data_IF_587934633581
#
_entry.id   IF_587934633581
#
_cell.length_a   1.000
_cell.length_b   1.000
_cell.length_c   1.000
_cell.angle_alpha   90.00
_cell.angle_beta   90.00
_cell.angle_gamma   90.00
#
_symmetry.space_group_name_H-M   'P 1'
#
loop_
_entity.id
_entity.type
_entity.pdbx_description
1 polymer ?
#
# COMPACT_ATOMS: atom_id res chain seq x y z
N UNK A 1 -11.59 7.86 -2.48
CA UNK A 1 -10.12 8.53 -3.13
C UNK A 1 -9.02 7.63 -2.28
N UNK A 2 -8.26 6.99 -3.10
CA UNK A 2 -6.87 6.31 -2.19
C UNK A 2 -6.13 7.66 -1.20
N UNK A 3 -6.11 7.30 -0.29
CA UNK A 3 -5.11 8.19 0.90
C UNK A 3 -3.81 7.07 1.12
N UNK A 4 -2.47 7.92 0.63
CA UNK A 4 -1.34 6.76 1.68
C UNK A 4 -1.22 7.08 2.72
N UNK A 5 -1.51 6.38 3.68
CA UNK A 5 -1.05 6.22 5.43
C UNK A 5 0.11 5.94 5.51
N UNK A 6 0.30 4.68 4.91
CA UNK A 6 1.86 3.95 4.73
C UNK A 6 2.93 3.56 4.03
N UNK A 7 3.79 3.95 4.03
CA UNK A 7 5.04 3.96 3.13
C UNK A 7 6.09 2.93 3.03
N UNK A 8 6.45 1.77 2.38
CA UNK A 8 7.19 0.85 2.72
C UNK A 8 8.63 0.51 1.40
N UNK A 9 9.40 0.30 2.34
CA UNK A 9 10.23 -0.44 1.48
C UNK A 9 10.49 -1.79 1.74
N UNK A 10 9.94 -2.87 0.45
CA UNK A 10 9.41 -4.05 1.11
C UNK A 10 10.86 -4.66 0.03
N UNK A 11 12.11 -4.95 0.44
CA UNK A 11 13.25 -5.73 -0.36
C UNK A 11 13.85 -5.09 -1.61
N UNK A 12 13.63 -3.37 -1.35
CA UNK A 12 13.89 -2.96 -2.67
C UNK A 12 13.00 -2.43 -3.86
N UNK A 13 11.68 -2.77 -3.14
CA UNK A 13 10.04 -2.77 -3.71
C UNK A 13 9.22 -1.58 -3.39
N UNK A 14 9.44 -0.66 -4.20
CA UNK A 14 8.37 0.81 -3.64
C UNK A 14 7.12 0.08 -2.86
N UNK A 15 6.61 0.05 -2.16
CA UNK A 15 4.81 -0.32 -1.84
C UNK A 15 4.22 0.79 -0.98
N UNK A 16 3.00 0.87 -0.95
CA UNK A 16 1.54 1.86 -0.23
C UNK A 16 1.12 1.10 0.28
N UNK A 17 0.76 1.79 1.63
CA UNK A 17 -1.15 0.94 2.19
C UNK A 17 -1.45 2.33 2.32
N UNK A 18 -3.11 2.69 2.28
CA UNK A 18 -3.89 3.58 2.25
C UNK A 18 -5.07 3.33 2.18
N UNK A 19 -6.15 4.32 2.87
CA UNK A 19 -7.07 4.18 3.08
C UNK A 19 -8.14 4.51 1.50
N UNK A 20 -9.02 3.72 1.55
CA UNK A 20 -9.98 3.57 0.00
C UNK A 20 -11.56 4.31 0.85
N UNK A 21 -11.68 3.97 2.37
CA UNK A 21 -12.34 4.55 2.55
C UNK A 21 -12.21 4.76 3.97
N UNK A 22 -13.49 5.29 5.33
CA UNK A 22 -13.39 5.41 6.22
C UNK A 22 -13.07 3.89 7.28
N UNK A 23 -13.87 2.73 6.53
CA UNK A 23 -13.47 1.60 6.53
C UNK A 23 -12.91 0.50 6.51
N UNK A 24 -12.41 0.92 5.00
CA UNK A 24 -11.33 0.54 4.59
C UNK A 24 -9.84 0.36 3.90
N UNK A 25 -8.94 -0.62 3.90
CA UNK A 25 -7.12 -0.03 3.27
C UNK A 25 -7.44 -0.96 2.03
N UNK A 26 -6.52 -0.27 1.33
CA UNK A 26 -5.74 -1.26 0.52
C UNK A 26 -4.34 -0.94 0.47
N UNK A 27 -3.85 -1.54 -0.85
CA UNK A 27 -2.44 -1.21 -0.88
C UNK A 27 -1.84 -1.73 -2.32
N UNK A 28 -0.75 -0.91 -2.65
CA UNK A 28 -0.23 -1.42 -4.23
C UNK A 28 1.54 -1.22 -4.56
N UNK A 29 1.91 -2.19 -4.56
CA UNK A 29 3.27 -2.18 -4.80
C UNK A 29 3.91 -2.11 -6.63
N UNK A 30 4.84 -1.73 -6.74
CA UNK A 30 5.97 -1.64 -8.21
C UNK A 30 6.37 -2.82 -8.56
N UNK A 31 5.68 -3.71 -9.21
CA UNK A 31 6.91 -5.19 -10.19
C UNK A 31 7.93 -4.25 -10.76
N UNK A 32 9.27 -5.40 -10.38
CA UNK A 32 9.91 -5.01 -10.92
C UNK A 32 10.31 -4.92 -12.22
N UNK A 33 9.45 -6.13 -13.06
CA UNK A 33 9.80 -6.27 -14.41
C UNK A 33 9.15 -5.32 -15.18
N UNK A 34 8.12 -4.30 -15.11
CA UNK A 34 7.29 -4.00 -16.03
C UNK A 34 6.83 -2.57 -15.69
N UNK A 35 7.62 -1.65 -14.18
CA UNK A 35 7.76 -0.65 -13.11
C UNK A 35 5.94 -0.03 -13.37
N UNK A 36 5.11 -1.05 -12.94
CA UNK A 36 3.89 -0.73 -12.64
C UNK A 36 3.19 -1.17 -11.47
N UNK A 37 2.13 -0.08 -11.03
CA UNK A 37 1.32 -0.02 -10.19
C UNK A 37 0.97 -1.47 -9.87
N UNK A 38 1.03 -2.61 -9.22
CA UNK A 38 0.08 -3.75 -8.81
C UNK A 38 -0.55 -3.74 -7.47
N UNK A 39 -1.95 -3.80 -7.23
CA UNK A 39 -2.73 -4.02 -6.04
C UNK A 39 -2.38 -5.15 -5.35
N UNK A 40 -2.24 -4.63 -4.08
CA UNK A 40 -1.79 -5.54 -3.16
C UNK A 40 -2.82 -6.46 -3.12
N UNK A 41 -2.50 -7.66 -2.77
CA UNK A 41 -3.67 -8.88 -1.83
C UNK A 41 -3.53 -8.51 -0.44
N UNK A 42 -5.01 -8.72 0.26
CA UNK A 42 -5.00 -8.26 1.51
C UNK A 42 -4.18 -9.49 2.47
N UNK A 43 -3.13 -10.60 2.00
CA UNK A 43 -1.99 -11.30 2.64
C UNK A 43 -0.56 -10.49 2.24
N UNK A 44 -0.44 -9.74 1.03
CA UNK A 44 0.65 -8.75 1.29
C UNK A 44 0.59 -7.79 1.61
N UNK A 45 -0.46 -6.86 2.09
CA UNK A 45 -0.29 -6.06 2.98
C UNK A 45 -0.22 -6.79 4.35
N UNK A 46 -0.88 -7.61 4.93
CA UNK A 46 -0.41 -8.20 6.35
C UNK A 46 1.37 -8.83 6.10
N UNK A 47 1.69 -9.40 4.97
CA UNK A 47 3.41 -8.97 4.91
C UNK A 47 4.25 -7.33 4.72
N UNK A 48 3.98 -6.85 4.61
CA UNK A 48 4.44 -5.64 4.34
C UNK A 48 4.53 -4.58 5.93
N UNK A 49 3.50 -4.82 7.06
CA UNK A 49 3.49 -4.52 8.09
C UNK A 49 4.31 -5.59 9.01
N UNK A 50 4.49 -7.04 8.64
CA UNK A 50 5.56 -8.10 9.40
C UNK A 50 6.56 -7.91 8.66
N UNK A 51 7.29 -7.65 7.60
CA UNK A 51 8.43 -7.85 7.05
C UNK A 51 8.85 -6.65 6.27
N UNK A 52 8.31 -6.04 5.94
CA UNK A 52 8.60 -4.69 5.00
C UNK A 52 9.34 -3.74 6.13
N UNK A 53 10.07 -2.76 5.47
CA UNK A 53 10.64 -1.59 6.29
C UNK A 53 9.75 -0.51 6.24
N UNK A 54 8.58 -0.20 7.22
CA UNK A 54 8.08 1.42 6.93
C UNK A 54 8.57 2.29 6.84
N UNK A 55 8.95 2.99 5.73
CA UNK A 55 9.50 4.37 5.77
C UNK A 55 8.31 5.61 6.09
N UNK A 56 8.98 7.07 6.43
CA UNK A 56 8.27 7.95 6.17
C UNK A 56 8.05 8.73 4.67
N UNK A 57 7.71 9.41 4.59
CA UNK A 57 6.92 9.54 2.71
C UNK A 57 8.30 10.68 2.19
N UNK A 58 9.55 11.44 3.03
CA UNK A 58 10.35 11.81 2.78
C UNK A 58 11.21 10.99 2.35
N UNK A 59 11.25 9.82 3.40
CA UNK A 59 12.89 8.96 3.43
C UNK A 59 12.43 7.94 1.90
N UNK A 60 11.26 7.97 1.67
CA UNK A 60 10.27 6.88 0.96
C UNK A 60 10.52 7.16 -0.62
N UNK A 61 10.39 8.90 -0.55
CA UNK A 61 10.73 9.49 -1.93
C UNK A 61 12.45 10.14 -2.58
N UNK A 62 13.22 9.60 -1.39
CA UNK A 62 14.56 9.69 -1.86
C UNK A 62 15.10 8.60 -1.94
N UNK A 63 14.49 7.38 -1.88
CA UNK A 63 14.73 6.53 -1.77
C UNK A 63 14.60 5.51 -3.19
N UNK A 64 12.92 6.02 -3.62
CA UNK A 64 12.57 5.35 -4.79
C UNK A 64 12.07 6.74 -5.86
N UNK A 65 11.90 7.46 -4.97
CA UNK A 65 11.18 8.98 -6.34
C UNK A 65 9.42 9.26 -5.81
N UNK A 66 9.21 10.40 -6.02
CA UNK A 66 8.23 11.06 -6.61
C UNK A 66 7.14 10.13 -6.62
N UNK A 67 5.74 9.68 -6.30
CA UNK A 67 4.88 9.35 -7.25
C UNK A 67 4.18 9.92 -7.88
N UNK A 68 4.03 9.70 -9.44
CA UNK A 68 3.68 10.63 -10.37
C UNK A 68 4.68 11.62 -11.24
N UNK A 69 5.69 11.99 -10.48
CA UNK A 69 6.85 12.21 -11.31
C UNK A 69 7.74 11.33 -12.11
N UNK A 70 8.77 10.69 -10.78
CA UNK A 70 9.87 9.68 -11.14
C UNK A 70 9.39 8.27 -11.18
N UNK A 71 7.95 8.04 -10.13
CA UNK A 71 7.34 6.52 -10.18
C UNK A 71 5.94 7.04 -11.24
N UNK A 72 5.68 5.88 -11.51
CA UNK A 72 4.28 6.28 -12.10
C UNK A 72 3.05 6.69 -11.46
N UNK A 73 1.98 7.39 -11.74
CA UNK A 73 1.00 7.67 -11.05
C UNK A 73 0.58 6.44 -10.03
N UNK A 74 -0.22 6.42 -9.40
CA UNK A 74 -1.23 5.50 -8.29
C UNK A 74 -2.29 5.15 -9.44
N UNK A 75 -2.80 4.07 -9.53
CA UNK A 75 -4.07 3.71 -10.16
C UNK A 75 -5.05 3.99 -9.04
N UNK A 76 -5.97 4.29 -9.82
CA UNK A 76 -7.60 4.79 -9.55
C UNK A 76 -8.19 3.39 -8.67
N UNK A 77 -8.33 3.29 -7.74
CA UNK A 77 -9.04 2.31 -7.03
C UNK A 77 -10.19 1.86 -8.09
N UNK A 78 -10.14 0.46 -8.01
CA UNK A 78 -11.79 0.09 -9.11
C UNK A 78 -11.78 -1.14 -8.43
N UNK A 79 -11.34 -1.52 -7.37
CA UNK A 79 -11.77 -2.67 -6.67
C UNK A 79 -12.75 -3.18 -5.84
N UNK A 80 -13.40 -4.30 -5.80
CA UNK A 80 -14.76 -4.71 -5.33
C UNK A 80 -14.53 -5.37 -3.84
N UNK A 81 -16.06 -5.31 -3.21
CA UNK A 81 -15.65 -5.36 -1.76
C UNK A 81 -15.31 -6.62 -1.45
N UNK A 82 -15.02 -7.80 -1.75
CA UNK A 82 -13.79 -8.95 -1.88
C UNK A 82 -12.52 -8.79 -1.98
N UNK A 83 -11.71 -7.85 -2.61
CA UNK A 83 -10.51 -7.65 -2.78
C UNK A 83 -9.83 -6.89 -1.21
N UNK A 84 -10.59 -6.61 -0.20
CA UNK A 84 -10.37 -5.74 0.72
C UNK A 84 -9.90 -6.87 1.92
N UNK A 85 -8.92 -5.99 3.07
CA UNK A 85 -8.51 -7.06 3.95
C UNK A 85 -10.14 -6.55 4.95
N UNK A 86 -11.13 -7.39 5.54
CA UNK A 86 -11.76 -6.92 6.07
C UNK A 86 -10.82 -6.91 7.59
N UNK A 87 -10.63 -5.51 8.42
CA UNK A 87 -10.33 -5.82 9.81
C UNK A 87 -10.94 -6.41 10.25
N UNK A 88 -10.79 -7.92 11.22
CA UNK A 88 -11.69 -8.36 12.13
C UNK A 88 -11.73 -6.91 12.93
N UNK A 89 -12.87 -7.77 13.55
CA UNK A 89 -14.31 -6.41 14.20
C UNK A 89 -13.41 -6.42 16.03
N UNK A 90 -13.30 -5.31 16.10
CA UNK A 90 -12.10 -4.81 17.34
C UNK A 90 -13.14 -5.34 18.45
N UNK A 91 -12.82 -6.68 18.87
CA UNK A 91 -13.06 -7.04 20.32
C UNK A 91 -13.20 -6.51 21.35
N UNK A 92 -14.02 -5.73 21.74
CA UNK A 92 -15.05 -4.84 22.95
C UNK A 92 -14.26 -5.31 24.21
N UNK A 93 -13.32 -4.88 24.62
CA UNK A 93 -12.87 -5.37 26.10
C UNK A 93 -13.58 -5.71 26.82
N UNK A 94 -13.61 -6.85 27.54
CA UNK A 94 -14.36 -7.86 28.21
C UNK A 94 -14.81 -6.96 29.83
#
# INVERSE_FOLDING_TARGET
MFDITHYFDWENIPAVVGDVSETHFSGFYIDVDDNTWNKAKPVTILELFRVAEELDKNDFEATFGVIGKDLPPLPEWTGTFGDIGELPPLSKPS
#
